data_IF_234236551932
#
_entry.id   IF_234236551932
#
_cell.length_a   1.000
_cell.length_b   1.000
_cell.length_c   1.000
_cell.angle_alpha   90.00
_cell.angle_beta   90.00
_cell.angle_gamma   90.00
#
_symmetry.space_group_name_H-M   'P 1'
#
loop_
_entity.id
_entity.type
_entity.pdbx_description
1 polymer ?
#
# COMPACT_ATOMS: atom_id res chain seq x y z
N UNK A 1 10.46 30.70 11.86
CA UNK A 1 10.98 30.89 10.05
C UNK A 1 12.26 30.95 10.30
N UNK A 2 12.99 29.99 9.72
CA UNK A 2 14.21 29.67 9.55
C UNK A 2 14.88 30.77 9.04
N UNK A 3 16.35 31.42 9.15
CA UNK A 3 17.08 32.21 7.83
C UNK A 3 17.66 31.62 7.05
N UNK A 4 17.30 32.42 5.70
CA UNK A 4 18.02 31.84 4.64
C UNK A 4 19.37 31.54 4.30
N UNK A 5 19.63 30.65 3.90
CA UNK A 5 21.10 30.13 3.60
C UNK A 5 21.62 29.14 4.95
N UNK A 6 21.05 29.25 5.83
CA UNK A 6 21.37 27.82 6.74
C UNK A 6 20.97 26.54 6.69
N UNK A 7 20.88 25.74 5.94
CA UNK A 7 20.51 24.55 5.43
C UNK A 7 20.78 23.24 6.89
N UNK A 8 20.24 23.33 8.27
CA UNK A 8 20.46 21.95 8.81
C UNK A 8 20.26 20.95 8.72
N UNK A 9 20.69 19.66 8.63
CA UNK A 9 19.96 18.78 7.76
C UNK A 9 19.86 17.85 9.43
N UNK A 10 18.44 17.71 9.86
CA UNK A 10 18.00 17.15 10.90
C UNK A 10 17.35 15.77 10.69
N UNK A 11 17.67 15.04 11.47
CA UNK A 11 17.02 13.25 11.15
C UNK A 11 15.86 13.43 11.58
N UNK A 12 15.52 14.43 12.53
CA UNK A 12 13.94 14.67 13.13
C UNK A 12 12.82 14.66 12.35
N UNK A 13 11.26 13.86 12.35
CA UNK A 13 10.53 13.79 11.77
C UNK A 13 10.19 15.54 11.93
N UNK A 14 9.22 16.04 11.24
CA UNK A 14 8.82 17.28 11.45
C UNK A 14 7.40 17.17 12.72
N UNK A 15 7.34 17.91 13.15
CA UNK A 15 6.38 18.39 13.95
C UNK A 15 4.99 18.51 13.67
N UNK A 16 3.62 18.15 13.26
CA UNK A 16 2.98 18.38 12.24
C UNK A 16 1.73 18.78 13.86
N UNK A 17 0.93 19.48 12.74
CA UNK A 17 -0.50 19.90 13.97
C UNK A 17 -1.60 19.41 13.37
N UNK A 18 -2.58 19.23 14.38
CA UNK A 18 -3.98 18.76 13.75
C UNK A 18 -5.26 19.90 13.98
N UNK A 19 -6.32 19.84 13.02
CA UNK A 19 -7.20 20.70 12.59
C UNK A 19 -7.77 21.30 14.32
N UNK A 20 -7.41 20.94 15.26
CA UNK A 20 -7.72 21.00 16.49
C UNK A 20 -6.03 22.07 17.42
N UNK A 21 -5.50 22.44 16.42
CA UNK A 21 -3.78 22.74 16.70
C UNK A 21 -2.76 22.11 18.06
N UNK A 22 -3.59 20.53 18.29
CA UNK A 22 -2.61 19.72 18.83
C UNK A 22 -1.77 19.16 18.20
N UNK A 23 -0.84 18.78 18.52
CA UNK A 23 0.29 18.16 18.06
C UNK A 23 0.06 17.08 17.88
N UNK A 24 0.29 16.14 17.02
CA UNK A 24 0.07 14.75 15.54
C UNK A 24 1.11 14.03 16.11
N UNK A 25 1.16 13.54 17.70
CA UNK A 25 1.79 12.68 17.42
C UNK A 25 1.44 11.32 16.96
N UNK A 26 0.90 10.86 16.53
CA UNK A 26 0.08 9.87 15.68
C UNK A 26 1.05 9.97 14.37
N UNK A 27 1.67 10.67 13.78
CA UNK A 27 2.69 10.68 13.12
C UNK A 27 3.84 9.81 13.03
N UNK A 28 4.21 9.51 14.82
CA UNK A 28 5.17 8.79 14.93
C UNK A 28 4.56 6.86 14.85
N UNK A 29 3.35 6.88 15.40
CA UNK A 29 2.33 5.55 15.65
C UNK A 29 2.69 5.23 13.68
N UNK A 30 2.19 5.85 13.05
CA UNK A 30 1.90 6.15 11.37
C UNK A 30 3.44 5.71 10.80
N UNK A 31 4.47 5.54 11.45
CA UNK A 31 5.88 5.84 10.78
C UNK A 31 5.72 3.93 10.00
N UNK A 32 6.21 4.24 8.48
CA UNK A 32 5.93 2.98 7.52
C UNK A 32 5.03 2.53 7.43
N UNK A 33 3.55 2.89 7.42
CA UNK A 33 2.35 2.79 6.91
C UNK A 33 1.81 4.21 5.91
N UNK A 34 1.00 3.31 4.84
CA UNK A 34 0.36 4.40 4.34
C UNK A 34 -0.02 5.84 4.87
N UNK A 35 -0.35 6.80 4.13
CA UNK A 35 -1.08 8.07 4.42
C UNK A 35 -2.79 7.67 5.11
N UNK A 36 -3.33 7.01 4.39
CA UNK A 36 -4.67 7.03 4.31
C UNK A 36 -4.99 5.55 5.11
N UNK A 37 -4.15 4.74 6.03
CA UNK A 37 -4.09 3.70 6.78
C UNK A 37 -4.75 4.33 8.03
N UNK A 38 -6.01 3.78 8.56
CA UNK A 38 -6.72 4.21 9.93
C UNK A 38 -5.66 3.62 10.83
N UNK A 39 -5.02 4.01 11.71
CA UNK A 39 -4.50 3.98 12.98
C UNK A 39 -5.21 4.57 14.09
N UNK A 40 -5.69 3.92 14.79
CA UNK A 40 -6.36 4.51 16.00
C UNK A 40 -5.33 4.36 17.19
N UNK A 41 -4.97 5.64 18.08
CA UNK A 41 -3.29 5.93 18.92
C UNK A 41 -4.13 6.84 20.11
N UNK A 42 -5.45 7.84 19.87
CA UNK A 42 -6.12 8.67 20.76
C UNK A 42 -6.75 7.67 21.55
N UNK A 43 -7.03 8.56 22.79
CA UNK A 43 -7.99 8.29 23.86
C UNK A 43 -9.08 8.80 23.82
N UNK A 44 -9.24 9.14 22.53
CA UNK A 44 -11.04 9.66 22.11
C UNK A 44 -11.48 8.19 20.95
N UNK A 45 -10.41 7.63 20.75
CA UNK A 45 -10.27 6.34 20.16
C UNK A 45 -11.20 5.21 20.78
N UNK A 46 -10.83 4.91 22.22
CA UNK A 46 -11.24 4.37 23.23
C UNK A 46 -12.56 4.27 23.71
N UNK A 47 -13.02 5.84 23.55
CA UNK A 47 -14.31 6.35 24.01
C UNK A 47 -15.69 5.55 23.35
N UNK A 48 -16.60 4.95 24.00
CA UNK A 48 -17.80 4.67 23.05
C UNK A 48 -18.46 5.79 22.64
N UNK A 49 -19.07 4.80 21.55
CA UNK A 49 -19.75 6.23 20.20
C UNK A 49 -21.14 5.88 20.84
N UNK A 50 -21.87 6.32 21.16
CA UNK A 50 -23.26 6.72 21.92
C UNK A 50 -24.06 5.84 20.36
N UNK A 51 -25.31 5.42 20.53
CA UNK A 51 -25.83 4.57 19.61
C UNK A 51 -27.04 5.48 20.01
N UNK A 52 -27.32 6.58 19.21
CA UNK A 52 -28.47 7.47 19.37
C UNK A 52 -29.91 7.36 19.08
N UNK A 53 -30.14 6.45 17.70
CA UNK A 53 -31.31 5.72 17.43
C UNK A 53 -30.95 4.69 17.26
N UNK A 54 -31.72 3.41 16.66
CA UNK A 54 -31.92 2.26 16.36
C UNK A 54 -31.85 2.36 14.44
N UNK A 55 -32.00 3.70 13.98
CA UNK A 55 -32.46 3.51 12.89
C UNK A 55 -31.12 4.64 12.08
N UNK A 56 -29.56 4.67 12.92
CA UNK A 56 -28.75 5.51 12.52
C UNK A 56 -28.44 4.67 10.65
N UNK A 57 -28.25 5.74 9.97
CA UNK A 57 -28.02 6.04 9.23
C UNK A 57 -26.62 5.81 8.35
N UNK A 58 -25.54 5.83 9.65
CA UNK A 58 -24.15 5.16 9.75
C UNK A 58 -23.73 4.18 9.74
N UNK A 59 -24.81 3.56 10.63
CA UNK A 59 -24.52 2.00 10.99
C UNK A 59 -25.68 1.48 9.76
N UNK A 60 -25.72 1.51 8.94
CA UNK A 60 -26.31 1.22 7.79
C UNK A 60 -25.33 -0.13 6.82
N UNK A 61 -26.06 -0.69 6.51
CA UNK A 61 -25.17 -1.15 5.41
C UNK A 61 -24.88 -0.86 4.16
N UNK A 62 -24.02 -0.59 3.40
CA UNK A 62 -23.89 -0.20 1.66
C UNK A 62 -24.96 -0.62 1.21
N UNK A 63 -25.61 0.35 -0.41
CA UNK A 63 -26.34 -0.61 -0.85
C UNK A 63 -25.97 -1.81 -1.80
N UNK A 64 -27.48 -2.43 -1.95
CA UNK A 64 -27.25 -3.96 -2.53
C UNK A 64 -26.41 -3.91 -3.74
N UNK A 65 -26.54 -2.56 -4.62
CA UNK A 65 -25.85 -2.26 -6.03
C UNK A 65 -24.43 -2.37 -5.55
N UNK A 66 -24.26 -1.54 -4.90
CA UNK A 66 -22.72 -1.10 -4.27
C UNK A 66 -21.95 -2.32 -3.66
N UNK A 67 -22.88 -3.31 -2.83
CA UNK A 67 -22.69 -4.80 -3.12
C UNK A 67 -21.93 -5.48 -3.91
N UNK A 68 -22.98 -5.64 -4.83
CA UNK A 68 -22.64 -6.08 -6.15
C UNK A 68 -21.56 -5.92 -6.84
N UNK A 69 -21.35 -4.42 -6.97
CA UNK A 69 -20.23 -3.86 -7.75
C UNK A 69 -18.89 -4.59 -6.91
N UNK A 70 -18.65 -4.30 -5.51
CA UNK A 70 -17.52 -4.60 -4.65
C UNK A 70 -17.46 -6.39 -5.16
N UNK A 71 -18.70 -7.07 -5.02
CA UNK A 71 -18.41 -8.58 -4.96
C UNK A 71 -18.08 -8.77 -7.04
N UNK A 72 -18.33 -7.88 -7.72
CA UNK A 72 -17.77 -8.62 -9.17
C UNK A 72 -15.99 -8.11 -9.21
N UNK A 73 -15.92 -6.62 -8.71
CA UNK A 73 -14.28 -6.06 -8.63
C UNK A 73 -13.83 -7.21 -7.85
N UNK A 74 -13.94 -7.58 -6.75
CA UNK A 74 -13.46 -8.13 -6.30
C UNK A 74 -12.66 -10.04 -6.68
N UNK A 75 -14.07 -10.84 -7.18
CA UNK A 75 -14.15 -11.89 -7.95
C UNK A 75 -13.32 -11.73 -9.00
N UNK A 76 -13.41 -10.78 -9.70
CA UNK A 76 -12.45 -10.70 -10.96
C UNK A 76 -11.00 -10.16 -10.53
N UNK A 77 -10.94 -9.52 -9.13
CA UNK A 77 -9.32 -9.51 -9.15
C UNK A 77 -8.68 -11.22 -8.32
N UNK A 78 -9.40 -11.61 -7.78
CA UNK A 78 -9.34 -12.82 -7.12
C UNK A 78 -8.66 -14.25 -8.51
N UNK A 79 -9.63 -13.67 -9.41
CA UNK A 79 -9.68 -14.81 -10.79
C UNK A 79 -8.30 -14.45 -11.24
N UNK A 80 -8.12 -13.17 -11.59
CA UNK A 80 -6.74 -12.94 -12.08
C UNK A 80 -5.53 -13.12 -11.64
N UNK A 81 -5.35 -13.45 -9.57
CA UNK A 81 -4.30 -14.12 -9.20
C UNK A 81 -4.31 -15.84 -9.31
N UNK A 82 -5.86 -16.28 -9.46
CA UNK A 82 -5.95 -17.92 -9.46
C UNK A 82 -5.35 -18.06 -10.44
N UNK A 83 -6.17 -17.42 -11.72
CA UNK A 83 -5.26 -17.58 -13.14
C UNK A 83 -4.02 -17.91 -13.63
N UNK A 84 -3.03 -16.89 -12.89
CA UNK A 84 -1.68 -16.75 -13.05
C UNK A 84 -0.80 -18.18 -12.04
N UNK A 85 -1.90 -18.74 -10.96
CA UNK A 85 -1.01 -19.81 -10.30
C UNK A 85 -1.37 -20.74 -10.96
N UNK A 86 -2.63 -20.81 -11.78
CA UNK A 86 -3.07 -22.07 -12.50
C UNK A 86 -1.93 -21.87 -13.49
N UNK A 87 -1.35 -21.29 -14.65
CA UNK A 87 -0.98 -21.07 -15.59
C UNK A 87 0.27 -21.27 -14.64
N UNK A 88 1.12 -21.38 -13.69
CA UNK A 88 2.18 -21.23 -13.08
C UNK A 88 2.15 -22.87 -13.17
N UNK A 89 1.58 -23.79 -12.72
CA UNK A 89 1.71 -24.99 -12.68
C UNK A 89 1.16 -26.22 -13.88
N UNK A 90 0.64 -25.31 -14.40
CA UNK A 90 0.70 -26.32 -16.17
C UNK A 90 1.70 -26.28 -16.41
N UNK A 91 2.45 -28.02 -16.63
CA UNK A 91 3.42 -28.34 -17.06
C UNK A 91 3.87 -28.23 -18.43
N UNK A 92 2.78 -27.91 -19.40
CA UNK A 92 3.01 -27.71 -20.63
C UNK A 92 2.16 -26.40 -21.30
N UNK A 93 3.23 -25.55 -21.77
CA UNK A 93 2.32 -24.54 -22.13
C UNK A 93 2.30 -24.25 -23.60
N UNK A 94 1.48 -24.08 -24.12
CA UNK A 94 1.21 -23.67 -25.59
C UNK A 94 1.69 -22.42 -25.83
N UNK A 95 2.84 -22.22 -27.10
CA UNK A 95 3.24 -20.87 -27.36
C UNK A 95 2.41 -19.93 -27.12
N UNK A 96 2.50 -18.82 -26.47
CA UNK A 96 1.61 -17.82 -26.76
C UNK A 96 1.79 -16.76 -27.46
N UNK A 97 0.56 -16.43 -28.25
CA UNK A 97 0.86 -15.47 -29.33
C UNK A 97 1.33 -13.89 -29.08
N UNK A 98 2.58 -13.49 -29.73
CA UNK A 98 2.70 -12.36 -28.98
C UNK A 98 2.23 -11.34 -29.66
N UNK A 99 2.31 -10.52 -28.09
CA UNK A 99 1.19 -9.37 -28.44
C UNK A 99 1.72 -8.50 -29.04
N UNK A 100 0.30 -7.68 -29.32
CA UNK A 100 0.71 -6.76 -30.76
C UNK A 100 1.83 -5.49 -30.01
N UNK A 101 2.63 -5.10 -31.15
CA UNK A 101 3.27 -3.69 -30.22
C UNK A 101 3.07 -2.37 -29.86
N UNK A 102 3.38 -1.93 -28.93
CA UNK A 102 2.59 -0.74 -27.95
C UNK A 102 3.75 0.00 -28.29
N UNK A 103 2.75 1.41 -28.24
CA UNK A 103 3.26 2.71 -28.32
C UNK A 103 3.06 3.68 -26.72
N UNK A 104 4.57 3.71 -26.27
CA UNK A 104 4.35 4.50 -25.36
C UNK A 104 4.55 5.99 -25.45
N UNK A 105 4.27 6.93 -24.68
CA UNK A 105 4.82 8.43 -24.95
C UNK A 105 5.09 8.65 -23.58
N UNK A 106 6.90 9.22 -23.46
CA UNK A 106 7.41 9.03 -22.32
C UNK A 106 7.79 10.11 -22.43
N UNK A 107 7.78 11.60 -21.26
CA UNK A 107 8.12 13.06 -21.16
C UNK A 107 9.80 13.05 -20.17
N UNK A 108 10.43 12.99 -20.49
CA UNK A 108 11.63 12.73 -19.50
C UNK A 108 11.54 13.97 -18.86
N UNK A 109 12.09 13.33 -17.08
CA UNK A 109 12.52 14.71 -16.02
C UNK A 109 13.06 15.41 -16.64
N UNK A 110 14.79 14.58 -17.32
CA UNK A 110 15.90 15.81 -17.07
C UNK A 110 15.72 16.35 -18.74
N UNK A 111 15.08 17.29 -18.47
CA UNK A 111 15.12 18.58 -19.81
C UNK A 111 16.52 19.20 -20.04
N UNK A 112 16.70 19.01 -21.46
CA UNK A 112 17.97 20.40 -21.73
C UNK A 112 17.86 20.26 -23.35
N UNK A 113 18.49 21.25 -24.13
CA UNK A 113 18.65 21.72 -25.70
C UNK A 113 19.51 20.72 -25.93
N UNK A 114 20.63 20.17 -25.64
CA UNK A 114 21.57 18.68 -25.91
C UNK A 114 21.14 17.28 -25.92
N UNK A 115 19.49 17.31 -25.35
CA UNK A 115 19.22 15.90 -24.86
C UNK A 115 18.26 15.85 -26.05
N UNK A 116 17.65 14.90 -26.13
CA UNK A 116 16.47 14.26 -27.58
C UNK A 116 16.61 14.98 -28.10
N UNK A 117 17.44 15.94 -28.77
CA UNK A 117 17.06 16.62 -29.83
C UNK A 117 16.29 17.66 -30.00
N UNK A 118 16.25 17.99 -28.37
CA UNK A 118 15.60 19.07 -28.41
C UNK A 118 14.05 18.64 -28.42
N UNK A 119 13.41 17.94 -28.51
CA UNK A 119 12.41 17.41 -28.25
C UNK A 119 12.18 17.19 -26.70
N UNK A 120 10.59 17.34 -26.41
CA UNK A 120 10.41 17.33 -25.03
C UNK A 120 9.74 16.45 -24.88
N UNK A 121 9.39 14.86 -25.51
CA UNK A 121 9.08 13.81 -25.62
C UNK A 121 9.53 13.14 -26.53
N UNK A 122 9.35 11.58 -25.73
CA UNK A 122 9.31 10.64 -27.26
C UNK A 122 8.37 9.81 -26.86
N UNK A 123 8.37 8.95 -28.19
CA UNK A 123 7.32 7.96 -28.30
C UNK A 123 8.35 6.79 -28.32
N UNK A 124 8.16 5.51 -27.81
CA UNK A 124 8.58 4.34 -27.78
C UNK A 124 8.10 2.94 -28.01
N UNK A 125 8.18 2.48 -29.28
CA UNK A 125 7.59 1.29 -29.61
C UNK A 125 7.94 0.03 -28.37
N UNK A 126 7.19 -0.36 -28.09
CA UNK A 126 7.67 -1.68 -27.11
C UNK A 126 6.94 -3.20 -27.68
N UNK A 127 7.98 -3.78 -27.83
CA UNK A 127 7.24 -5.02 -28.10
C UNK A 127 8.23 -6.33 -27.29
N UNK A 128 6.82 -7.17 -27.23
CA UNK A 128 7.50 -8.40 -26.47
C UNK A 128 8.65 -9.41 -26.95
N UNK A 129 9.62 -9.81 -26.64
CA UNK A 129 10.60 -10.38 -27.21
C UNK A 129 10.42 -11.82 -26.84
N UNK A 130 10.31 -12.33 -28.15
CA UNK A 130 9.50 -13.83 -28.23
C UNK A 130 10.50 -14.94 -27.19
N UNK A 131 9.80 -15.75 -26.50
CA UNK A 131 10.40 -16.60 -25.50
C UNK A 131 9.91 -18.24 -26.02
N UNK A 132 11.62 -18.49 -26.18
CA UNK A 132 11.46 -19.89 -26.52
C UNK A 132 10.39 -21.14 -25.60
N UNK A 133 9.53 -21.62 -25.85
CA UNK A 133 8.94 -22.69 -25.19
C UNK A 133 9.66 -24.25 -24.72
N UNK A 134 10.61 -24.03 -25.25
CA UNK A 134 11.93 -25.31 -25.08
C UNK A 134 13.33 -24.69 -24.16
N UNK A 135 12.97 -23.96 -23.66
CA UNK A 135 13.50 -22.79 -22.48
C UNK A 135 13.43 -23.40 -21.16
N UNK A 136 14.50 -23.96 -20.51
CA UNK A 136 14.44 -24.45 -19.14
C UNK A 136 14.35 -22.97 -18.17
N UNK A 137 13.81 -23.01 -17.08
CA UNK A 137 14.23 -22.27 -16.07
C UNK A 137 15.51 -21.45 -15.59
N UNK A 138 15.80 -20.12 -16.26
CA UNK A 138 17.03 -19.52 -16.16
C UNK A 138 17.84 -19.52 -14.98
N UNK A 139 16.82 -19.29 -13.79
CA UNK A 139 17.40 -18.91 -12.91
C UNK A 139 17.44 -19.64 -11.29
N UNK A 140 18.06 -19.83 -10.03
CA UNK A 140 17.91 -20.65 -9.38
C UNK A 140 17.12 -19.90 -8.22
N UNK A 141 15.50 -20.48 -7.71
CA UNK A 141 14.56 -19.76 -7.26
C UNK A 141 14.47 -20.40 -5.14
N UNK A 142 15.25 -21.63 -5.25
CA UNK A 142 15.42 -21.97 -4.20
C UNK A 142 15.96 -20.99 -2.55
N UNK A 143 16.64 -19.97 -3.32
CA UNK A 143 17.35 -18.67 -2.56
C UNK A 143 16.22 -18.44 -1.51
N UNK A 144 16.69 -18.97 0.37
CA UNK A 144 15.87 -18.69 1.33
C UNK A 144 16.35 -17.14 1.99
N UNK A 145 15.67 -16.15 1.93
CA UNK A 145 15.82 -15.23 2.23
C UNK A 145 15.09 -15.32 4.08
N UNK A 146 15.34 -14.48 4.90
CA UNK A 146 14.77 -14.46 6.04
C UNK A 146 13.61 -13.37 5.85
N UNK A 147 12.65 -13.70 6.72
CA UNK A 147 11.02 -13.02 6.79
C UNK A 147 11.82 -11.57 6.85
N UNK A 148 11.16 -10.35 6.17
CA UNK A 148 11.28 -9.21 5.98
C UNK A 148 10.60 -8.76 7.66
N UNK A 149 11.09 -7.33 8.46
CA UNK A 149 10.69 -6.86 9.59
C UNK A 149 9.24 -6.23 9.13
N UNK A 150 8.17 -6.93 10.62
CA UNK A 150 6.83 -7.14 9.96
C UNK A 150 6.47 -5.42 10.00
N UNK A 151 4.88 -5.25 9.92
CA UNK A 151 4.66 -4.20 9.52
C UNK A 151 5.06 -3.36 10.98
N UNK A 152 5.09 -2.25 10.95
CA UNK A 152 5.37 -1.29 12.37
C UNK A 152 4.44 -1.68 13.49
N UNK A 153 4.16 -1.86 14.65
CA UNK A 153 3.71 -2.21 15.66
C UNK A 153 2.39 -1.01 16.27
N UNK A 154 0.81 -1.59 16.34
CA UNK A 154 -0.02 -0.81 15.89
C UNK A 154 -0.04 -0.25 17.72
N UNK A 155 -0.56 0.72 18.33
CA UNK A 155 -0.33 1.23 19.14
C UNK A 155 -1.43 0.64 20.13
N UNK A 156 -1.13 0.21 21.52
CA UNK A 156 -2.19 -1.08 22.83
C UNK A 156 -3.07 0.06 23.00
N UNK A 157 -4.35 -0.42 22.44
CA UNK A 157 -4.72 0.48 23.38
C UNK A 157 -5.93 -0.24 24.73
N UNK A 158 -5.57 -0.24 25.11
CA UNK A 158 -6.06 -1.31 26.66
C UNK A 158 -7.12 0.01 27.65
N UNK A 159 -7.47 -0.68 28.01
CA UNK A 159 -8.08 -0.23 29.77
C UNK A 159 -7.29 0.01 30.69
N UNK A 160 -7.17 0.97 31.45
CA UNK A 160 -6.14 1.07 32.35
C UNK A 160 -5.93 -0.70 33.43
N UNK A 161 -4.98 -0.70 33.74
CA UNK A 161 -4.43 -1.88 34.23
C UNK A 161 -5.16 -2.28 35.69
N UNK A 162 -6.14 -3.55 35.57
CA UNK A 162 -6.48 -3.62 36.86
C UNK A 162 -5.29 -3.98 38.15
N UNK A 163 -5.91 -3.66 39.37
CA UNK A 163 -4.90 -4.19 40.78
C UNK A 163 -4.85 -4.91 40.52
N UNK A 164 -3.72 -6.34 40.73
CA UNK A 164 -3.82 -7.18 40.97
C UNK A 164 -3.69 -7.87 42.65
N UNK A 165 -4.39 -8.57 43.01
CA UNK A 165 -4.08 -8.90 44.55
C UNK A 165 -3.12 -9.91 45.34
N UNK A 166 -2.82 -9.94 45.97
CA UNK A 166 -1.73 -10.74 46.74
C UNK A 166 -2.15 -12.10 46.36
N UNK A 167 -3.37 -12.66 46.84
CA UNK A 167 -3.94 -13.60 46.47
C UNK A 167 -3.88 -14.38 45.08
N UNK A 168 -4.44 -13.11 44.14
CA UNK A 168 -4.27 -13.79 42.86
C UNK A 168 -3.04 -13.97 41.90
N UNK A 169 -1.88 -13.14 42.74
CA UNK A 169 -0.59 -13.05 42.10
C UNK A 169 0.49 -14.55 42.51
N UNK A 170 -0.29 -14.93 44.00
CA UNK A 170 0.85 -16.24 44.49
C UNK A 170 -0.43 -17.55 43.74
#
# INVERSE_FOLDING_TARGET
>A
MGARGKESTSNALAVQLDESGKVKYSAIARQGHSADKIIYSKLTDLLPSEVLAEDDATLQKPTEDDIQDITEKTKQALEKLTNAKISAALPVKAAPKAAPAQYIRYTPAQQGGAFNSGAKQRVIRMVEAQSDPLEPPRFQINRKIPRAAPSPPAPVLHSPPRRVSVKQQR
#
